data_IF_367485115461
#
_entry.id   IF_367485115461
#
_cell.length_a   1.000
_cell.length_b   1.000
_cell.length_c   1.000
_cell.angle_alpha   90.00
_cell.angle_beta   90.00
_cell.angle_gamma   90.00
#
_symmetry.space_group_name_H-M   'P 1'
#
loop_
_entity.id
_entity.type
_entity.pdbx_description
1 polymer ?
#
# COMPACT_ATOMS: atom_id res chain seq x y z
N UNK A 1 -4.88 8.20 13.04
CA UNK A 1 -4.47 7.92 12.07
C UNK A 1 -3.27 7.49 11.90
N UNK A 2 -2.21 8.00 12.23
CA UNK A 2 -1.03 7.47 12.31
C UNK A 2 -0.85 6.36 13.12
N UNK A 3 -1.57 6.08 14.33
CA UNK A 3 -1.40 5.01 15.30
C UNK A 3 -1.95 3.76 14.59
N UNK A 4 -3.08 3.69 13.96
CA UNK A 4 -3.87 2.89 13.40
C UNK A 4 -3.02 2.21 11.91
N UNK A 5 -2.32 2.93 11.65
CA UNK A 5 -1.53 2.75 10.44
C UNK A 5 -0.36 1.91 11.11
N UNK A 6 0.38 2.50 11.75
CA UNK A 6 1.50 1.59 12.43
C UNK A 6 0.92 0.36 13.29
N UNK A 7 -0.24 0.10 13.68
CA UNK A 7 -1.18 -1.11 14.38
C UNK A 7 -1.81 -2.37 13.38
N UNK A 8 -2.29 -1.44 11.81
CA UNK A 8 -2.08 -2.68 10.94
C UNK A 8 -0.64 -2.86 10.60
N UNK A 9 0.28 -2.08 9.98
CA UNK A 9 1.56 -2.68 9.61
C UNK A 9 2.23 -3.42 10.95
N UNK A 10 1.90 -3.12 11.96
CA UNK A 10 2.32 -4.02 12.65
C UNK A 10 1.50 -6.24 13.21
N UNK A 11 0.02 -5.61 12.71
CA UNK A 11 -0.35 -6.70 12.53
C UNK A 11 0.24 -7.61 11.09
N UNK A 12 0.43 -6.86 9.99
CA UNK A 12 1.01 -7.47 8.74
C UNK A 12 1.49 -8.56 8.66
N UNK A 13 2.81 -7.37 9.79
CA UNK A 13 4.31 -8.53 10.13
C UNK A 13 3.62 -9.89 10.89
N UNK A 14 3.09 -9.94 11.86
CA UNK A 14 2.99 -10.63 12.67
C UNK A 14 2.25 -12.16 12.37
N UNK A 15 0.88 -11.56 11.06
CA UNK A 15 0.51 -12.58 10.59
C UNK A 15 1.32 -13.58 9.48
N UNK A 16 2.34 -12.78 8.77
CA UNK A 16 2.83 -13.28 8.58
C UNK A 16 3.92 -13.94 8.73
N UNK A 17 4.90 -13.91 10.05
CA UNK A 17 5.81 -14.11 10.62
C UNK A 17 5.21 -15.61 11.29
N UNK A 18 3.50 -15.40 11.31
CA UNK A 18 3.02 -16.71 12.03
C UNK A 18 2.77 -17.66 10.94
N UNK A 19 2.46 -17.39 10.20
CA UNK A 19 1.82 -17.97 8.99
C UNK A 19 2.95 -18.33 7.66
N UNK A 20 3.85 -17.84 7.65
CA UNK A 20 5.11 -18.30 6.20
C UNK A 20 5.53 -19.80 6.48
N UNK A 21 5.61 -20.45 7.54
CA UNK A 21 5.58 -21.63 7.39
C UNK A 21 4.78 -22.54 6.73
N UNK A 22 3.47 -21.78 6.33
CA UNK A 22 2.53 -22.55 5.86
C UNK A 22 2.17 -22.07 4.02
N UNK A 23 3.35 -21.00 3.64
CA UNK A 23 3.44 -20.61 2.25
C UNK A 23 2.57 -19.40 2.27
N UNK A 24 1.89 -18.88 3.23
CA UNK A 24 0.96 -17.69 3.37
C UNK A 24 1.89 -16.18 3.50
N UNK A 25 1.55 -15.14 2.86
CA UNK A 25 2.22 -14.09 2.88
C UNK A 25 1.42 -13.48 2.89
N UNK A 26 1.65 -12.02 4.06
CA UNK A 26 1.11 -10.53 4.22
C UNK A 26 1.48 -9.38 3.98
N UNK A 27 0.90 -9.28 2.66
CA UNK A 27 1.62 -7.69 2.49
C UNK A 27 0.59 -6.29 2.51
N UNK A 28 1.55 -5.15 3.57
CA UNK A 28 0.25 -4.26 3.63
C UNK A 28 1.12 -3.10 2.38
N UNK A 29 -0.45 -2.66 1.98
CA UNK A 29 0.04 -1.41 1.04
C UNK A 29 -0.62 0.10 1.37
N UNK A 30 0.48 0.90 1.28
CA UNK A 30 -0.03 1.95 1.92
C UNK A 30 0.33 3.62 0.49
N UNK A 31 -0.42 3.76 0.01
CA UNK A 31 -0.76 4.59 -1.01
C UNK A 31 -0.51 6.02 0.20
N UNK A 32 0.01 7.07 -0.99
CA UNK A 32 -0.33 8.67 -0.42
C UNK A 32 -1.55 8.76 -1.03
N UNK A 33 -2.14 10.26 -1.16
CA UNK A 33 -3.32 10.86 -1.83
C UNK A 33 -3.41 9.81 -3.05
N UNK A 34 -4.75 9.44 -3.12
CA UNK A 34 -5.27 8.68 -4.27
C UNK A 34 -6.47 9.15 -4.66
N UNK A 35 -6.69 9.24 -6.41
CA UNK A 35 -7.78 10.06 -6.82
C UNK A 35 -8.94 9.04 -6.05
N UNK A 36 -9.69 9.64 -5.58
CA UNK A 36 -10.82 8.92 -5.01
C UNK A 36 -11.92 10.16 -4.63
N UNK A 37 -13.47 9.76 -4.53
CA UNK A 37 -13.81 10.85 -3.85
C UNK A 37 -13.87 11.51 -2.30
N UNK A 38 -13.01 10.72 -1.61
CA UNK A 38 -12.34 11.24 -0.54
C UNK A 38 -11.64 12.59 -0.51
N UNK A 39 -10.32 11.97 -1.72
CA UNK A 39 -9.42 12.16 -2.13
C UNK A 39 -9.77 13.98 -3.38
N UNK A 40 -10.95 13.64 -3.55
CA UNK A 40 -11.24 15.10 -4.35
C UNK A 40 -11.86 16.09 -3.22
N UNK A 41 -12.31 16.00 -2.15
CA UNK A 41 -12.57 16.74 -1.15
C UNK A 41 -11.24 17.16 -0.31
N UNK A 42 -10.16 16.91 -0.83
CA UNK A 42 -9.39 17.32 -0.17
C UNK A 42 -8.77 18.57 -0.47
N UNK A 43 -8.86 19.92 0.54
CA UNK A 43 -8.79 21.41 0.22
C UNK A 43 -7.22 21.43 0.27
N UNK A 44 -6.70 22.09 -0.22
CA UNK A 44 -5.79 22.58 -0.73
C UNK A 44 -4.24 22.29 -1.56
N UNK A 45 -4.73 20.89 -2.24
CA UNK A 45 -4.01 20.00 -2.68
C UNK A 45 -4.44 19.81 -4.28
N UNK A 46 -3.85 19.07 -4.95
CA UNK A 46 -3.78 19.42 -6.76
C UNK A 46 -4.48 18.15 -6.67
N UNK A 47 -5.44 17.45 -7.13
CA UNK A 47 -5.97 16.12 -7.01
C UNK A 47 -5.37 15.33 -8.18
N UNK A 48 -5.10 16.67 -9.46
CA UNK A 48 -4.48 15.85 -10.67
C UNK A 48 -2.90 15.06 -10.63
N UNK A 49 -2.10 15.56 -8.95
CA UNK A 49 -1.21 14.53 -8.83
C UNK A 49 -1.57 13.40 -7.90
N UNK A 50 -2.76 13.40 -7.75
CA UNK A 50 -2.95 12.32 -6.47
C UNK A 50 -2.58 10.83 -7.80
N UNK A 51 -2.02 9.69 -6.89
CA UNK A 51 -1.76 8.07 -7.17
C UNK A 51 -3.36 7.91 -8.20
N UNK A 52 -3.46 7.19 -9.38
CA UNK A 52 -4.23 6.72 -9.77
C UNK A 52 -4.30 5.34 -9.52
N UNK A 53 -5.86 4.78 -8.86
CA UNK A 53 -5.92 3.22 -8.81
C UNK A 53 -5.67 2.34 -9.80
N UNK A 54 -5.62 2.40 -10.49
CA UNK A 54 -5.16 1.73 -11.88
C UNK A 54 -3.36 1.23 -11.39
N UNK A 55 -2.45 2.51 -11.27
CA UNK A 55 -1.14 1.95 -10.98
C UNK A 55 -1.11 1.76 -9.41
N UNK A 56 -1.77 1.66 -9.08
CA UNK A 56 -1.85 0.91 -7.28
C UNK A 56 -1.88 -0.31 -7.34
N UNK A 57 -3.31 -0.70 -8.24
CA UNK A 57 -3.37 -2.36 -8.56
C UNK A 57 -2.34 -2.64 -9.19
N UNK A 58 -1.49 -2.01 -10.29
CA UNK A 58 -0.58 -2.65 -11.39
C UNK A 58 0.69 -3.34 -10.06
N UNK A 59 0.96 -2.39 -9.57
CA UNK A 59 2.23 -2.98 -8.28
C UNK A 59 1.91 -3.63 -7.47
N UNK A 60 0.64 -3.54 -6.83
CA UNK A 60 -0.11 -5.01 -6.00
C UNK A 60 0.26 -6.43 -6.87
N UNK A 61 -0.44 -6.23 -7.91
CA UNK A 61 -0.49 -7.22 -9.53
C UNK A 61 0.89 -7.35 -8.82
N UNK A 62 1.60 -6.81 -9.56
CA UNK A 62 2.86 -7.19 -9.59
C UNK A 62 4.29 -7.84 -8.92
N UNK A 63 3.90 -7.09 -7.17
CA UNK A 63 4.25 -7.58 -6.11
C UNK A 63 3.87 -8.53 -5.44
N UNK A 64 2.51 -9.01 -5.66
CA UNK A 64 1.81 -10.30 -5.35
C UNK A 64 2.56 -11.54 -6.24
N UNK A 65 2.88 -11.13 -7.84
CA UNK A 65 3.22 -12.14 -8.71
C UNK A 65 4.10 -12.95 -8.62
N UNK A 66 5.65 -12.31 -7.71
CA UNK A 66 6.13 -13.68 -7.50
C UNK A 66 6.32 -14.80 -6.68
N UNK A 67 6.60 -15.81 -7.13
CA UNK A 67 6.39 -17.45 -6.63
C UNK A 67 8.00 -17.58 -6.50
N UNK A 68 9.04 -16.93 -6.05
CA UNK A 68 10.29 -17.25 -5.50
C UNK A 68 10.22 -16.87 -3.76
N UNK A 69 11.23 -17.39 -3.44
CA UNK A 69 11.74 -16.72 -1.78
C UNK A 69 11.67 -15.08 -1.87
N UNK A 70 11.13 -14.51 -2.68
CA UNK A 70 11.09 -13.18 -2.61
C UNK A 70 9.99 -12.58 -1.79
N UNK A 71 9.96 -11.33 -1.00
CA UNK A 71 8.11 -11.10 -0.45
C UNK A 71 8.22 -9.69 0.23
N UNK A 72 7.72 -8.81 -0.46
CA UNK A 72 7.51 -7.16 0.06
C UNK A 72 6.69 -7.63 1.18
N UNK A 73 7.02 -6.89 1.72
CA UNK A 73 6.72 -6.48 3.64
C UNK A 73 5.52 -5.51 3.33
N UNK A 74 5.85 -4.47 2.95
CA UNK A 74 5.56 -3.11 2.58
C UNK A 74 5.70 -2.78 1.32
N UNK A 75 4.19 -1.98 0.91
CA UNK A 75 3.88 -1.70 -0.15
C UNK A 75 4.01 -0.14 -0.22
N UNK A 76 4.83 0.40 -0.36
CA UNK A 76 4.78 2.17 0.10
C UNK A 76 5.09 2.96 -1.25
N UNK A 77 3.72 3.34 -1.61
CA UNK A 77 3.80 4.57 -2.62
C UNK A 77 3.31 5.67 -2.44
N UNK A 78 4.17 6.86 -2.94
CA UNK A 78 4.02 8.11 -3.04
C UNK A 78 3.98 8.35 -4.08
N UNK A 79 3.50 9.94 -4.74
CA UNK A 79 3.00 10.37 -5.43
C UNK A 79 4.85 11.71 -5.76
N UNK A 80 4.66 11.24 -7.04
CA UNK A 80 6.19 11.76 -7.35
C UNK A 80 5.99 13.78 -7.31
N UNK A 81 4.56 14.14 -8.16
CA UNK A 81 4.51 15.68 -7.48
C UNK A 81 3.26 16.14 -6.59
N UNK A 82 4.08 16.83 -5.32
CA UNK A 82 3.13 17.51 -4.46
C UNK A 82 2.72 19.17 -5.13
N UNK A 83 1.51 19.48 -5.21
CA UNK A 83 1.21 20.44 -5.42
C UNK A 83 -0.28 20.96 -4.81
#
# INVERSE_FOLDING_TARGET
>A
YCASKHALLGFSRAIHDELKQYNVRSYYVSPSSTQSKMGLETKGQDYTTFLEPTDIAKYVVFSISFNSNIMTEEIFLKRMVIR
#
